data_IF_869750876371
#
_entry.id   IF_869750876371
#
_cell.length_a   1.000
_cell.length_b   1.000
_cell.length_c   1.000
_cell.angle_alpha   90.00
_cell.angle_beta   90.00
_cell.angle_gamma   90.00
#
_symmetry.space_group_name_H-M   'P 1'
#
loop_
_entity.id
_entity.type
_entity.pdbx_description
1 polymer ?
#
# COMPACT_ATOMS: atom_id res chain seq x y z
N UNK A 1 -27.75 -5.30 -1.51
CA UNK A 1 -29.06 -5.62 -2.52
C UNK A 1 -30.39 -6.30 -2.00
N UNK A 2 -30.24 -7.42 -1.61
CA UNK A 2 -31.13 -8.43 -1.19
C UNK A 2 -31.85 -7.90 0.35
N UNK A 3 -30.58 -7.32 1.57
CA UNK A 3 -31.00 -6.98 2.46
C UNK A 3 -31.70 -5.72 2.35
N UNK A 4 -32.09 -5.01 1.27
CA UNK A 4 -32.94 -3.88 1.20
C UNK A 4 -34.17 -4.07 0.72
N UNK A 5 -34.61 -5.24 0.38
CA UNK A 5 -35.76 -5.74 -0.21
C UNK A 5 -36.74 -6.62 0.48
N UNK A 6 -38.41 -6.58 0.89
CA UNK A 6 -38.72 -7.39 1.49
C UNK A 6 -39.17 -8.25 0.76
N UNK A 7 -38.72 -9.83 1.24
CA UNK A 7 -38.94 -11.20 0.78
C UNK A 7 -38.08 -11.38 -0.16
N UNK A 8 -38.22 -13.09 -0.74
CA UNK A 8 -37.10 -13.24 -1.49
C UNK A 8 -37.18 -12.78 -2.55
N UNK A 9 -36.26 -11.97 -3.31
CA UNK A 9 -36.15 -11.23 -4.45
C UNK A 9 -35.20 -12.09 -5.38
N UNK A 10 -35.35 -12.61 -6.59
CA UNK A 10 -34.58 -12.97 -7.32
C UNK A 10 -33.56 -11.81 -8.62
N UNK A 11 -32.27 -11.83 -8.06
CA UNK A 11 -31.17 -10.45 -8.22
C UNK A 11 -31.08 -11.03 -9.93
N UNK A 12 -31.24 -10.28 -10.78
CA UNK A 12 -31.05 -10.32 -12.48
C UNK A 12 -30.01 -10.05 -12.32
N UNK A 13 -29.28 -10.63 -13.21
CA UNK A 13 -27.74 -10.63 -13.67
C UNK A 13 -27.42 -9.21 -13.99
N UNK A 14 -28.36 -8.15 -14.21
CA UNK A 14 -28.00 -6.69 -14.45
C UNK A 14 -28.08 -5.99 -13.89
N UNK A 15 -28.73 -6.15 -12.66
CA UNK A 15 -28.53 -5.80 -11.51
C UNK A 15 -27.18 -6.00 -10.89
N UNK A 16 -26.39 -7.17 -10.76
CA UNK A 16 -25.34 -7.15 -10.30
C UNK A 16 -24.34 -6.80 -11.00
N UNK A 17 -24.31 -6.53 -12.30
CA UNK A 17 -23.30 -5.85 -13.29
C UNK A 17 -23.46 -4.63 -12.33
N UNK A 18 -24.45 -4.00 -13.05
CA UNK A 18 -25.11 -2.46 -12.52
C UNK A 18 -24.35 -1.92 -10.61
N UNK A 19 -24.44 -3.08 -9.99
CA UNK A 19 -24.20 -2.87 -8.58
C UNK A 19 -22.34 -3.16 -8.74
N UNK A 20 -21.63 -3.84 -9.54
CA UNK A 20 -20.17 -4.17 -9.72
C UNK A 20 -20.25 -2.89 -10.38
N UNK A 21 -20.38 -2.30 -10.86
CA UNK A 21 -19.98 -0.90 -11.98
C UNK A 21 -19.89 0.14 -10.82
N UNK A 22 -21.38 0.25 -9.83
CA UNK A 22 -21.38 1.09 -9.00
C UNK A 22 -20.35 0.97 -7.78
N UNK A 23 -19.97 0.06 -7.45
CA UNK A 23 -18.96 -0.40 -6.62
C UNK A 23 -17.34 0.08 -7.35
N UNK A 24 -17.29 -0.09 -8.66
CA UNK A 24 -15.96 -0.27 -9.18
C UNK A 24 -16.08 1.43 -9.27
N UNK A 25 -16.59 2.19 -9.61
CA UNK A 25 -16.91 3.71 -9.71
C UNK A 25 -16.43 4.19 -8.53
N UNK A 26 -17.05 3.65 -7.22
CA UNK A 26 -16.48 4.04 -5.95
C UNK A 26 -15.25 4.29 -5.56
N UNK A 27 -14.30 3.13 -6.38
CA UNK A 27 -12.91 2.95 -6.29
C UNK A 27 -11.72 3.70 -7.61
N UNK A 28 -12.53 4.66 -8.32
CA UNK A 28 -12.23 5.14 -9.30
C UNK A 28 -11.58 6.61 -9.04
N UNK A 29 -11.85 7.13 -7.58
CA UNK A 29 -11.05 8.09 -6.96
C UNK A 29 -9.34 7.25 -6.49
N UNK A 30 -8.63 8.41 -7.37
CA UNK A 30 -7.19 7.73 -7.15
C UNK A 30 -7.02 7.67 -5.54
N UNK A 31 -6.46 6.23 -5.01
CA UNK A 31 -6.24 5.88 -3.92
C UNK A 31 -5.34 6.61 -3.29
N UNK A 32 -4.95 7.72 -3.93
CA UNK A 32 -3.78 8.80 -3.37
C UNK A 32 -4.18 9.55 -2.76
N UNK A 33 -4.07 9.59 -1.33
CA UNK A 33 -4.80 10.36 0.22
C UNK A 33 -4.33 11.02 0.84
N UNK A 34 -4.15 12.62 1.47
CA UNK A 34 -3.65 13.07 2.22
C UNK A 34 -3.73 12.13 3.81
N UNK A 35 -3.05 12.20 4.82
CA UNK A 35 -2.68 11.99 5.54
C UNK A 35 -4.21 12.07 6.90
N UNK A 36 -4.90 12.91 6.41
CA UNK A 36 -5.90 13.47 7.22
C UNK A 36 -7.06 12.56 6.70
N UNK A 37 -7.42 12.38 5.24
CA UNK A 37 -8.41 11.56 4.53
C UNK A 37 -7.78 10.03 5.00
N UNK A 38 -6.52 9.85 5.10
CA UNK A 38 -6.58 7.92 5.38
C UNK A 38 -6.69 7.97 6.51
N UNK A 39 -6.33 8.66 7.45
CA UNK A 39 -6.61 8.71 8.84
C UNK A 39 -8.41 8.47 9.28
N UNK A 40 -9.13 9.32 8.59
CA UNK A 40 -10.52 9.03 9.16
C UNK A 40 -10.72 7.65 8.59
N UNK A 41 -10.62 7.38 7.27
CA UNK A 41 -10.54 5.76 6.28
C UNK A 41 -10.28 4.96 7.50
N UNK A 42 -8.86 5.04 7.90
CA UNK A 42 -9.14 4.29 9.01
C UNK A 42 -9.29 3.92 10.22
N UNK A 43 -10.22 5.17 11.24
CA UNK A 43 -10.85 5.38 12.32
C UNK A 43 -12.24 4.62 11.72
N UNK A 44 -12.63 4.32 10.44
CA UNK A 44 -13.94 4.28 10.06
C UNK A 44 -13.98 3.14 10.07
N UNK A 45 -12.08 2.38 9.48
CA UNK A 45 -12.40 0.53 9.19
C UNK A 45 -12.21 -0.02 10.89
N UNK A 46 -11.28 0.33 11.22
CA UNK A 46 -11.08 0.17 12.68
C UNK A 46 -12.80 0.22 13.79
N UNK A 47 -13.56 1.03 13.08
CA UNK A 47 -14.69 0.96 14.17
C UNK A 47 -16.03 0.24 13.69
N UNK A 48 -15.37 -0.72 13.00
CA UNK A 48 -16.16 -1.70 11.90
C UNK A 48 -15.50 -2.99 12.09
N UNK A 49 -14.43 -2.95 13.30
CA UNK A 49 -13.54 -4.51 13.45
C UNK A 49 -12.87 -4.95 12.33
N UNK A 50 -12.46 -3.87 11.71
CA UNK A 50 -11.81 -4.50 10.57
C UNK A 50 -10.10 -3.83 10.68
N UNK A 51 -9.16 -4.89 10.13
CA UNK A 51 -7.94 -4.93 10.80
C UNK A 51 -7.11 -4.27 9.34
N UNK A 52 -6.09 -3.20 9.96
CA UNK A 52 -5.62 -2.22 8.65
C UNK A 52 -4.16 -2.48 9.07
N UNK A 53 -3.77 -2.62 7.70
CA UNK A 53 -2.38 -3.48 7.31
C UNK A 53 -1.35 -2.20 6.80
N UNK A 54 -0.43 -1.60 6.86
CA UNK A 54 0.23 -0.70 6.93
C UNK A 54 1.41 -1.15 6.80
N UNK A 55 2.36 -0.35 5.24
CA UNK A 55 3.49 -0.99 5.16
C UNK A 55 4.48 0.55 4.06
N UNK A 56 5.44 0.48 4.39
CA UNK A 56 5.79 1.76 3.64
C UNK A 56 7.18 1.35 2.33
N UNK A 57 7.49 1.98 1.45
CA UNK A 57 8.82 1.83 1.04
C UNK A 57 8.92 3.11 0.02
N UNK A 58 9.85 3.41 -1.00
CA UNK A 58 10.41 3.94 -2.39
C UNK A 58 9.59 3.37 -3.07
N UNK A 59 9.35 1.86 -4.02
CA UNK A 59 8.89 1.38 -4.88
C UNK A 59 9.32 2.09 -6.49
N UNK A 60 10.21 2.15 -6.29
CA UNK A 60 10.76 3.10 -7.31
C UNK A 60 10.50 2.39 -8.65
N UNK A 61 11.16 1.46 -8.89
CA UNK A 61 10.57 -0.09 -10.47
C UNK A 61 9.60 -0.84 -9.63
N UNK A 62 8.66 -0.60 -9.63
CA UNK A 62 7.70 -2.22 -9.81
C UNK A 62 8.04 -3.01 -9.92
N UNK A 63 8.41 -4.35 -9.95
CA UNK A 63 8.51 -5.60 -9.88
C UNK A 63 7.93 -6.68 -9.38
N UNK A 64 8.08 -7.90 -9.51
CA UNK A 64 7.18 -9.21 -9.55
C UNK A 64 7.02 -9.30 -7.70
N UNK A 65 8.32 -8.88 -7.17
CA UNK A 65 8.77 -9.16 -5.65
C UNK A 65 8.21 -8.26 -5.25
N UNK A 66 8.09 -7.03 -5.21
CA UNK A 66 6.90 -5.92 -4.86
C UNK A 66 4.98 -6.36 -4.89
N UNK A 67 5.36 -7.16 -5.79
CA UNK A 67 3.30 -7.06 -6.08
C UNK A 67 3.22 -8.49 -5.51
N UNK A 68 4.25 -9.82 -5.13
CA UNK A 68 3.90 -10.91 -4.07
C UNK A 68 3.94 -10.01 -2.83
N UNK A 69 5.29 -9.17 -2.19
CA UNK A 69 4.88 -8.94 -1.10
C UNK A 69 3.74 -7.98 -0.51
N UNK A 70 3.31 -7.37 -1.29
CA UNK A 70 2.34 -6.21 -1.72
C UNK A 70 0.97 -7.42 -1.05
N UNK A 71 0.79 -8.47 -1.78
CA UNK A 71 -0.68 -9.45 -2.02
C UNK A 71 -0.15 -10.52 -0.75
N UNK A 72 0.64 -11.01 -0.10
CA UNK A 72 1.11 -11.41 1.23
C UNK A 72 0.93 -10.37 2.44
N UNK A 73 1.28 -9.51 2.36
CA UNK A 73 0.65 -8.10 3.21
C UNK A 73 -1.16 -7.87 3.53
N UNK A 74 -1.76 -8.02 2.41
CA UNK A 74 -2.93 -7.48 2.07
C UNK A 74 -3.66 -9.09 2.78
N UNK A 75 -3.20 -10.30 2.97
CA UNK A 75 -3.77 -11.26 3.23
C UNK A 75 -3.76 -11.15 5.24
N UNK A 76 -2.89 -10.16 5.52
CA UNK A 76 -2.91 -9.98 6.97
C UNK A 76 -3.81 -9.48 8.07
N UNK A 77 -4.92 -8.57 7.18
CA UNK A 77 -5.62 -7.69 7.37
C UNK A 77 -6.86 -7.59 6.60
N UNK A 78 -8.11 -6.59 6.57
CA UNK A 78 -9.05 -6.26 5.88
C UNK A 78 -8.14 -5.16 4.96
N UNK A 79 -7.55 -4.29 5.34
CA UNK A 79 -7.06 -2.97 3.90
C UNK A 79 -5.59 -2.69 3.98
N UNK A 80 -5.38 -2.69 2.85
CA UNK A 80 -3.40 -2.72 3.12
C UNK A 80 -3.32 -1.08 2.50
N UNK A 81 -2.23 -0.63 3.24
CA UNK A 81 -2.71 0.82 3.20
C UNK A 81 -0.71 0.48 2.80
N UNK A 82 -0.43 1.84 2.07
CA UNK A 82 1.16 1.89 1.70
C UNK A 82 1.44 3.07 1.84
N UNK A 83 2.68 3.59 3.09
CA UNK A 83 3.15 4.65 3.32
C UNK A 83 4.02 4.90 2.04
N UNK A 84 3.88 5.82 0.83
CA UNK A 84 5.32 5.84 -0.20
C UNK A 84 6.11 6.92 0.27
N UNK A 85 7.24 7.30 0.21
CA UNK A 85 8.53 8.03 0.57
C UNK A 85 8.14 8.67 -0.87
N UNK A 86 8.09 10.36 -0.57
CA UNK A 86 8.32 11.20 -1.27
C UNK A 86 9.42 11.66 -2.11
N UNK A 87 9.59 11.88 -3.73
CA UNK A 87 10.70 11.87 -4.73
C UNK A 87 12.29 12.51 -3.50
N UNK A 88 11.95 13.60 -2.90
CA UNK A 88 12.73 14.21 -2.08
C UNK A 88 13.35 13.03 -0.27
N UNK A 89 12.69 12.14 -0.05
CA UNK A 89 12.55 11.25 0.66
C UNK A 89 13.69 10.55 0.17
N UNK A 90 13.11 9.99 -1.24
CA UNK A 90 14.35 8.86 -1.76
C UNK A 90 15.58 9.41 -2.37
N UNK A 91 15.70 10.10 -2.57
CA UNK A 91 17.08 10.98 -2.80
C UNK A 91 18.10 11.32 -1.74
N UNK A 92 17.43 12.01 -0.70
CA UNK A 92 18.34 11.65 0.27
C UNK A 92 19.05 10.31 1.21
N UNK A 93 17.40 8.74 0.72
CA UNK A 93 17.93 7.76 1.12
C UNK A 93 18.39 7.34 0.37
N UNK A 94 18.36 7.11 -0.77
CA UNK A 94 19.46 6.39 -2.34
C UNK A 94 20.36 7.38 -3.03
N UNK A 95 20.49 8.53 -2.72
CA UNK A 95 21.33 9.17 -3.87
C UNK A 95 20.82 10.05 -4.58
N UNK A 96 21.12 10.91 -5.52
CA UNK A 96 20.78 12.04 -6.68
C UNK A 96 20.06 11.34 -7.65
N UNK A 97 20.48 10.23 -8.03
CA UNK A 97 19.98 9.60 -9.37
C UNK A 97 18.93 8.85 -9.03
N UNK A 98 18.21 8.95 -7.73
CA UNK A 98 16.66 8.66 -8.02
C UNK A 98 16.18 9.02 -6.79
N UNK A 99 14.33 8.93 -7.00
CA UNK A 99 14.12 7.73 -8.06
C UNK A 99 14.36 7.91 -9.71
N UNK A 100 13.96 6.55 -10.22
CA UNK A 100 13.77 6.68 -11.63
C UNK A 100 12.41 7.11 -12.54
N UNK A 101 11.17 6.52 -11.36
CA UNK A 101 10.03 7.06 -11.38
C UNK A 101 9.54 7.98 -10.39
N UNK A 102 8.71 9.34 -11.11
CA UNK A 102 8.31 9.90 -9.91
C UNK A 102 7.13 9.59 -8.66
N UNK A 103 6.97 10.61 -7.69
CA UNK A 103 6.05 10.13 -6.90
C UNK A 103 4.90 9.82 -7.64
N UNK A 104 4.51 10.54 -7.87
CA UNK A 104 2.88 10.57 -9.03
C UNK A 104 2.51 9.04 -9.89
N UNK A 105 4.10 9.05 -10.45
CA UNK A 105 3.32 7.66 -11.52
C UNK A 105 3.70 6.36 -10.22
N UNK A 106 4.62 6.76 -9.16
CA UNK A 106 4.59 5.46 -8.13
C UNK A 106 3.32 5.32 -7.46
N UNK A 107 3.08 6.21 -6.88
CA UNK A 107 1.72 6.37 -6.62
C UNK A 107 0.03 5.84 -7.60
N UNK A 108 0.39 6.49 -8.83
CA UNK A 108 -0.80 6.01 -9.54
C UNK A 108 -0.50 4.17 -9.95
N UNK A 109 0.64 3.93 -9.87
CA UNK A 109 1.06 2.45 -10.07
C UNK A 109 0.78 1.37 -9.06
N UNK A 110 0.71 1.66 -7.47
CA UNK A 110 0.30 1.16 -6.54
C UNK A 110 -0.89 1.12 -6.35
N UNK A 111 -1.37 2.10 -6.66
CA UNK A 111 -2.97 2.59 -6.73
C UNK A 111 -3.74 1.35 -7.48
N UNK A 112 -3.17 1.08 -8.51
CA UNK A 112 -4.01 0.27 -9.23
C UNK A 112 -3.87 -1.29 -9.18
N UNK A 113 -3.09 -1.74 -7.86
CA UNK A 113 -3.42 -2.88 -7.55
C UNK A 113 -4.07 -3.29 -6.57
N UNK A 114 -4.74 -4.83 -7.19
CA UNK A 114 -5.91 -4.68 -6.36
C UNK A 114 -6.17 -4.69 -4.91
N UNK A 115 -4.65 -5.12 -4.52
CA UNK A 115 -4.64 -5.63 -3.12
C UNK A 115 -4.34 -4.18 -1.79
N UNK A 116 -4.13 -3.42 -2.95
CA UNK A 116 -3.71 -2.10 -1.89
C UNK A 116 -5.49 -1.16 -1.72
N UNK A 117 -5.01 -0.79 -0.84
CA UNK A 117 -6.87 0.06 -0.32
C UNK A 117 -6.90 2.10 -0.56
N UNK A 118 -5.25 2.21 -0.01
CA UNK A 118 -5.01 3.21 -0.18
C UNK A 118 -3.26 3.16 -0.24
N UNK A 119 -2.62 4.92 -0.62
CA UNK A 119 -1.21 5.25 -1.24
C UNK A 119 -1.40 6.33 -0.22
N UNK A 120 -0.40 7.10 0.58
CA UNK A 120 -0.19 7.63 0.79
C UNK A 120 1.22 8.51 0.95
N UNK A 121 1.60 9.34 0.52
CA UNK A 121 3.51 10.20 0.48
C UNK A 121 3.65 10.96 2.14
N UNK A 122 4.77 10.65 2.21
CA UNK A 122 5.49 11.01 3.35
C UNK A 122 6.62 11.51 3.03
N UNK A 123 7.32 12.36 3.28
CA UNK A 123 8.28 13.46 3.67
C UNK A 123 9.27 12.87 4.27
N UNK A 124 9.68 12.14 5.62
CA UNK A 124 10.49 11.93 6.12
C UNK A 124 11.16 10.62 6.04
N UNK A 125 12.71 10.99 6.31
CA UNK A 125 13.16 10.22 6.30
C UNK A 125 12.67 8.47 6.63
N UNK A 126 11.67 8.38 7.90
CA UNK A 126 11.31 7.22 8.50
C UNK A 126 10.15 7.14 8.21
N UNK A 127 8.62 6.47 8.47
CA UNK A 127 7.60 6.20 8.36
C UNK A 127 7.09 6.71 10.07
N UNK A 128 7.86 6.63 10.99
CA UNK A 128 7.33 7.24 12.48
C UNK A 128 6.85 8.06 12.63
N UNK A 129 6.76 9.36 12.20
CA UNK A 129 5.04 10.27 12.21
C UNK A 129 4.11 10.05 11.50
N UNK A 130 4.06 9.20 10.80
CA UNK A 130 3.10 8.98 9.52
C UNK A 130 2.32 8.14 10.84
N UNK A 131 3.10 6.78 11.09
CA UNK A 131 2.61 5.57 11.69
C UNK A 131 1.82 6.22 12.87
N UNK A 132 2.12 7.42 13.71
CA UNK A 132 1.72 7.83 15.03
C UNK A 132 1.12 8.44 14.80
N UNK A 133 0.55 8.92 13.50
CA UNK A 133 -0.47 9.89 13.08
C UNK A 133 -1.89 8.99 12.63
N UNK A 134 -1.37 7.78 11.62
CA UNK A 134 -2.01 7.02 10.99
C UNK A 134 -2.46 5.65 12.19
N UNK A 135 -1.86 5.29 13.17
CA UNK A 135 -1.85 4.17 13.97
C UNK A 135 -2.92 2.50 13.40
N UNK A 136 -2.20 2.41 12.94
CA UNK A 136 -2.88 0.92 12.11
C UNK A 136 -2.78 -0.28 13.10
N UNK A 137 -3.31 -1.17 12.84
CA UNK A 137 -2.75 -2.36 13.76
C UNK A 137 -1.77 -2.96 13.26
N UNK A 138 -1.42 -3.66 12.36
CA UNK A 138 -0.47 -3.76 11.30
C UNK A 138 0.77 -3.29 10.94
N UNK A 139 1.96 -3.38 11.48
CA UNK A 139 3.17 -3.18 10.36
C UNK A 139 4.04 -3.91 9.85
N UNK A 140 3.67 -4.19 8.56
CA UNK A 140 4.83 -5.11 7.71
C UNK A 140 5.85 -4.16 7.23
N UNK A 141 6.78 -4.95 7.16
CA UNK A 141 8.45 -4.90 6.68
C UNK A 141 8.93 -5.98 5.91
N UNK A 142 9.59 -5.92 4.56
CA UNK A 142 10.19 -7.12 3.80
C UNK A 142 12.12 -6.72 4.24
N UNK A 143 12.40 -8.01 4.33
CA UNK A 143 13.73 -8.34 4.44
C UNK A 143 13.92 -8.91 5.85
N UNK A 144 15.11 -9.25 6.22
CA UNK A 144 15.10 -10.18 7.28
C UNK A 144 15.80 -9.12 8.62
N UNK A 145 14.88 -8.39 9.18
CA UNK A 145 14.51 -7.29 10.26
C UNK A 145 14.23 -7.93 11.44
N UNK A 146 14.71 -7.70 12.56
CA UNK A 146 14.67 -8.16 13.66
C UNK A 146 13.27 -7.12 14.21
N UNK A 147 12.15 -7.77 14.79
CA UNK A 147 10.76 -6.45 15.20
C UNK A 147 11.05 -5.87 16.04
N UNK A 148 12.39 -5.72 16.76
CA UNK A 148 12.23 -5.01 17.97
C UNK A 148 13.26 -3.76 17.38
N UNK A 149 13.98 -3.44 15.97
CA UNK A 149 14.55 -2.65 15.17
C UNK A 149 13.80 -1.97 14.45
N UNK A 150 12.42 -2.19 14.18
CA UNK A 150 11.54 -1.77 13.33
C UNK A 150 11.45 -0.24 13.98
N UNK A 151 11.18 0.82 12.89
CA UNK A 151 11.07 2.13 13.69
C UNK A 151 9.31 2.24 13.10
N UNK A 152 8.94 2.96 14.33
CA UNK A 152 7.05 2.67 14.57
C UNK A 152 6.86 2.02 14.56
N UNK A 153 7.39 0.52 15.48
CA UNK A 153 6.75 -0.22 16.29
C UNK A 153 5.91 0.00 17.32
N UNK A 154 6.10 1.25 17.97
CA UNK A 154 5.68 1.80 19.08
C UNK A 154 4.05 2.02 18.68
N UNK A 155 3.73 2.67 17.36
CA UNK A 155 2.48 3.23 17.01
C UNK A 155 1.48 1.77 16.60
N UNK A 156 1.45 0.60 16.78
CA UNK A 156 0.70 -0.19 16.09
C UNK A 156 0.67 -1.41 17.21
N UNK A 157 -0.11 -2.11 16.80
CA UNK A 157 -0.80 -3.20 17.93
C UNK A 157 0.36 -4.46 17.64
N UNK A 158 0.52 -5.09 15.99
CA UNK A 158 1.69 -6.16 15.90
C UNK A 158 2.69 -5.54 14.38
N UNK A 159 3.75 -6.41 14.91
CA UNK A 159 4.23 -6.04 13.48
C UNK A 159 4.92 -7.10 12.52
N UNK A 160 4.90 -7.80 11.73
CA UNK A 160 4.73 -8.28 10.78
C UNK A 160 6.05 -8.17 10.01
N UNK A 161 7.02 -9.45 9.55
CA UNK A 161 8.38 -9.13 8.91
C UNK A 161 8.18 -10.62 7.94
N UNK A 162 7.83 -9.82 6.40
CA UNK A 162 7.83 -10.88 5.49
C UNK A 162 9.22 -11.19 5.06
N UNK A 163 9.69 -12.48 4.44
CA UNK A 163 10.50 -12.62 3.64
C UNK A 163 10.55 -11.95 2.11
N UNK A 164 11.97 -11.69 1.84
CA UNK A 164 11.71 -11.04 0.30
C UNK A 164 12.06 -12.14 -0.47
N UNK A 165 11.51 -12.15 -1.88
CA UNK A 165 11.54 -13.10 -2.88
C UNK A 165 12.59 -12.94 -3.44
N UNK A 166 13.53 -13.83 -3.54
CA UNK A 166 15.13 -14.01 -4.17
C UNK A 166 15.31 -13.65 -5.49
N UNK A 167 16.02 -13.02 -6.26
CA UNK A 167 16.13 -12.51 -7.30
C UNK A 167 15.16 -11.52 -7.97
N UNK A 168 14.67 -10.60 -7.22
CA UNK A 168 14.04 -9.24 -7.26
C UNK A 168 14.60 -8.19 -7.03
N UNK A 169 15.14 -7.27 -7.71
CA UNK A 169 15.95 -5.95 -6.80
C UNK A 169 15.71 -4.99 -8.21
N UNK A 170 15.12 -3.78 -7.68
CA UNK A 170 15.43 -2.24 -8.55
C UNK A 170 16.48 -2.24 -8.94
N UNK A 171 17.52 -2.04 -7.68
CA UNK A 171 19.23 -2.10 -8.65
C UNK A 171 19.80 -2.92 -9.54
N UNK A 172 19.17 -4.34 -9.72
CA UNK A 172 19.30 -5.21 -10.78
C UNK A 172 18.92 -5.02 -12.00
N UNK A 173 17.56 -4.42 -11.93
CA UNK A 173 16.99 -4.02 -12.93
C UNK A 173 18.04 -3.07 -13.82
N UNK A 174 17.72 -1.92 -13.08
CA UNK A 174 18.94 -0.84 -13.10
C UNK A 174 20.23 -1.08 -14.01
N UNK A 175 20.92 -1.96 -13.14
CA UNK A 175 22.52 -2.96 -13.57
C UNK A 175 22.06 -3.23 -15.09
N UNK A 176 21.11 -4.11 -15.08
CA UNK A 176 21.19 -4.55 -16.22
C UNK A 176 20.69 -3.99 -17.45
N UNK A 177 19.70 -2.77 -17.86
CA UNK A 177 19.70 -1.73 -18.45
C UNK A 177 21.00 -1.50 -18.82
N UNK A 178 21.50 -0.60 -18.31
CA UNK A 178 22.59 -0.08 -18.24
C UNK A 178 23.84 -0.90 -18.79
N UNK A 179 23.52 -2.17 -18.34
CA UNK A 179 24.85 -2.90 -19.35
C UNK A 179 24.09 -3.10 -20.89
N UNK A 180 22.75 -3.34 -21.16
CA UNK A 180 22.09 -2.87 -22.58
C UNK A 180 22.56 -1.76 -23.52
N UNK A 181 22.80 -0.55 -22.44
CA UNK A 181 22.99 0.25 -23.45
C UNK A 181 24.73 0.70 -23.91
N UNK A 182 25.26 -0.12 -23.96
CA UNK A 182 26.76 0.07 -24.34
C UNK A 182 27.05 -1.00 -25.44
#
# INVERSE_FOLDING_TARGET
IVVSKVGTYPIHRQELIELWRSVRQLTTSSPLYTKEEMKALIDKWQSMDETVVFTNGCFDILHRGHITYLQEAAQLGAHLIIGLNSDASVRRLKGETRPIVSEEDRAALLSALQCVDGVVLFEEDTPAELLAYLRPNILVKGGDYKKEDIVGRESVDEVEVLSFKEGYSTSDIVKKIATMAK
#
